data_IF_782010438039
#
_entry.id   IF_782010438039
#
_cell.length_a   1.000
_cell.length_b   1.000
_cell.length_c   1.000
_cell.angle_alpha   90.00
_cell.angle_beta   90.00
_cell.angle_gamma   90.00
#
_symmetry.space_group_name_H-M   'P 1'
#
loop_
_entity.id
_entity.type
_entity.pdbx_description
1 polymer ?
#
# COMPACT_ATOMS: atom_id res chain seq x y z
N UNK A 1 -30.02 5.57 -39.57
CA UNK A 1 -29.97 4.93 -37.97
C UNK A 1 -28.86 5.51 -37.60
N UNK A 2 -28.77 6.24 -36.18
CA UNK A 2 -27.89 6.78 -35.63
C UNK A 2 -27.60 5.51 -34.73
N UNK A 3 -26.03 5.62 -34.26
CA UNK A 3 -25.45 4.66 -34.14
C UNK A 3 -25.86 5.44 -32.19
N UNK A 4 -25.73 3.97 -31.21
CA UNK A 4 -26.31 4.70 -29.73
C UNK A 4 -24.65 4.04 -29.65
N UNK A 5 -23.83 5.43 -29.14
CA UNK A 5 -22.92 5.04 -28.68
C UNK A 5 -23.21 4.96 -26.98
N UNK A 6 -23.37 3.53 -26.55
CA UNK A 6 -23.46 3.57 -25.21
C UNK A 6 -22.60 3.74 -24.56
N UNK A 7 -22.27 4.70 -23.40
CA UNK A 7 -21.27 5.43 -23.00
C UNK A 7 -20.43 4.03 -22.29
N UNK A 8 -19.27 4.04 -22.16
CA UNK A 8 -18.69 2.84 -21.39
C UNK A 8 -18.81 2.62 -20.23
N UNK A 9 -19.56 1.94 -19.42
CA UNK A 9 -20.07 2.11 -17.63
C UNK A 9 -18.83 2.22 -17.40
N UNK A 10 -18.73 3.28 -16.35
CA UNK A 10 -17.62 3.08 -15.60
C UNK A 10 -17.65 2.56 -14.64
N UNK A 11 -16.86 1.47 -14.85
CA UNK A 11 -17.19 0.51 -13.09
C UNK A 11 -16.72 0.87 -12.17
N UNK A 12 -17.19 1.56 -11.61
CA UNK A 12 -17.18 2.10 -10.15
C UNK A 12 -16.43 1.34 -8.88
N UNK A 13 -15.22 1.36 -8.86
CA UNK A 13 -14.90 0.62 -7.93
C UNK A 13 -15.58 1.57 -6.27
N UNK A 14 -15.19 0.31 -5.40
CA UNK A 14 -15.88 0.63 -4.10
C UNK A 14 -14.57 1.29 -3.51
N UNK A 15 -14.86 2.26 -2.31
CA UNK A 15 -14.07 2.84 -1.57
C UNK A 15 -13.72 2.77 -0.68
N UNK A 16 -12.28 2.67 0.30
CA UNK A 16 -12.38 2.01 1.50
C UNK A 16 -11.27 2.91 2.34
N UNK A 17 -11.39 3.45 3.63
CA UNK A 17 -11.05 4.50 4.59
C UNK A 17 -10.94 3.94 6.12
N UNK A 18 -9.38 3.61 6.23
CA UNK A 18 -8.68 3.47 7.78
C UNK A 18 -8.24 4.05 8.49
N UNK A 19 -8.35 4.90 9.37
CA UNK A 19 -7.65 5.78 10.32
C UNK A 19 -7.26 5.05 11.40
N UNK A 20 -5.16 4.72 11.15
CA UNK A 20 -4.97 4.02 12.34
C UNK A 20 -3.96 4.76 13.16
N UNK A 21 -4.45 4.59 14.35
CA UNK A 21 -3.08 5.15 15.23
C UNK A 21 -2.09 4.52 15.09
N UNK A 22 -0.66 5.39 15.39
CA UNK A 22 0.57 5.17 14.83
C UNK A 22 1.30 3.62 16.01
N UNK A 23 0.58 3.06 16.09
CA UNK A 23 1.05 2.23 17.10
C UNK A 23 1.05 0.42 16.53
N UNK A 24 1.62 -0.35 16.73
CA UNK A 24 1.95 -1.76 16.46
C UNK A 24 0.49 -2.55 16.47
N UNK A 25 -0.37 -2.65 17.58
CA UNK A 25 -1.82 -2.96 17.19
C UNK A 25 -2.28 -2.73 16.06
N UNK A 26 -2.09 -1.48 15.24
CA UNK A 26 -3.13 -1.26 14.12
C UNK A 26 -2.63 -2.40 12.99
N UNK A 27 -1.73 -2.89 12.99
CA UNK A 27 -0.92 -3.61 12.04
C UNK A 27 -2.60 -4.29 11.78
N UNK A 28 -2.93 -5.39 12.90
CA UNK A 28 -3.94 -6.29 12.72
C UNK A 28 -5.24 -5.84 12.45
N UNK A 29 -5.81 -4.56 12.34
CA UNK A 29 -6.74 -3.83 11.69
C UNK A 29 -6.83 -3.55 10.44
N UNK A 30 -5.57 -3.49 9.81
CA UNK A 30 -5.36 -3.32 8.50
C UNK A 30 -5.20 -4.86 7.83
N UNK A 31 -4.35 -5.90 8.49
CA UNK A 31 -4.63 -7.68 8.27
C UNK A 31 -6.65 -7.77 8.08
N UNK A 32 -7.15 -7.24 8.94
CA UNK A 32 -8.81 -7.74 8.42
C UNK A 32 -8.96 -7.10 7.71
N UNK A 33 -8.75 -5.73 6.95
CA UNK A 33 -9.55 -5.35 6.01
C UNK A 33 -8.64 -5.83 4.65
N UNK A 34 -7.85 -6.53 4.56
CA UNK A 34 -7.06 -6.72 3.64
C UNK A 34 -7.50 -7.92 2.92
N UNK A 35 -7.76 -8.86 4.19
CA UNK A 35 -8.96 -9.90 4.34
C UNK A 35 -10.42 -10.20 3.65
N UNK A 36 -10.74 -9.28 4.38
CA UNK A 36 -12.18 -8.42 4.17
C UNK A 36 -12.61 -8.09 2.34
N UNK A 37 -11.55 -7.61 2.21
CA UNK A 37 -11.42 -6.72 0.59
C UNK A 37 -11.30 -8.20 -0.31
N UNK A 38 -10.10 -9.36 0.21
CA UNK A 38 -9.68 -10.12 -0.61
C UNK A 38 -10.96 -11.32 -0.85
N UNK A 39 -11.44 -11.74 0.15
CA UNK A 39 -12.77 -11.99 -0.20
C UNK A 39 -14.14 -11.69 -0.69
N UNK A 40 -14.27 -10.41 -0.83
CA UNK A 40 -15.45 -10.43 -1.36
C UNK A 40 -15.40 -9.92 -2.64
N UNK A 41 -14.19 -9.54 -3.34
CA UNK A 41 -13.65 -9.06 -4.65
C UNK A 41 -12.94 -10.85 -5.31
N UNK A 42 -13.21 -11.81 -4.47
CA UNK A 42 -12.63 -13.07 -5.13
C UNK A 42 -11.04 -12.90 -5.40
N UNK A 43 -10.22 -12.25 -4.65
CA UNK A 43 -9.03 -11.79 -5.18
C UNK A 43 -8.37 -13.17 -5.12
N UNK A 44 -7.19 -13.59 -6.21
CA UNK A 44 -6.50 -14.94 -6.32
C UNK A 44 -5.57 -14.84 -4.57
N UNK A 45 -5.15 -15.92 -4.32
CA UNK A 45 -4.10 -16.35 -3.19
C UNK A 45 -2.81 -15.86 -3.57
N UNK A 46 -2.32 -15.75 -4.54
CA UNK A 46 -0.96 -15.08 -5.21
C UNK A 46 -1.16 -13.23 -5.06
N UNK A 47 -2.36 -13.26 -5.66
CA UNK A 47 -2.58 -11.47 -5.29
C UNK A 47 -2.53 -11.01 -4.02
N UNK A 48 -3.27 -11.34 -2.99
CA UNK A 48 -3.72 -11.26 -1.25
C UNK A 48 -2.07 -12.05 -0.78
N UNK A 49 -1.25 -12.78 -1.12
CA UNK A 49 0.09 -13.26 -0.66
C UNK A 49 1.11 -11.63 -0.52
N UNK A 50 0.67 -11.20 -2.02
CA UNK A 50 1.39 -9.96 -2.53
C UNK A 50 0.87 -8.46 -2.01
N UNK A 51 -0.24 -8.21 -1.31
CA UNK A 51 -1.22 -7.09 -0.74
C UNK A 51 -0.71 -7.40 0.77
N UNK A 52 -0.74 -8.19 1.31
CA UNK A 52 -0.40 -8.80 2.25
C UNK A 52 0.76 -8.31 3.17
N UNK A 53 1.87 -8.90 2.50
CA UNK A 53 3.36 -8.79 2.48
C UNK A 53 3.85 -6.80 2.30
N UNK A 54 3.18 -6.35 1.15
CA UNK A 54 3.47 -4.87 1.36
C UNK A 54 2.51 -3.95 1.49
N UNK A 55 1.39 -4.02 2.17
CA UNK A 55 0.35 -3.15 3.11
C UNK A 55 1.06 -3.33 4.37
N UNK A 56 1.60 -4.92 4.79
CA UNK A 56 1.75 -4.42 6.57
C UNK A 56 3.42 -3.16 6.23
N UNK A 57 4.16 -3.92 5.14
CA UNK A 57 5.58 -3.26 5.59
C UNK A 57 5.24 -1.75 5.31
N UNK A 58 4.24 -1.42 4.25
CA UNK A 58 4.14 0.01 3.75
C UNK A 58 3.62 0.84 5.05
N UNK A 59 2.42 -0.05 6.07
CA UNK A 59 2.33 0.81 7.14
C UNK A 59 3.48 0.46 8.28
N UNK A 60 4.32 -0.76 8.27
CA UNK A 60 5.39 -0.34 8.94
C UNK A 60 6.53 0.77 9.11
N UNK A 61 6.58 1.45 7.51
CA UNK A 61 7.14 2.27 7.39
C UNK A 61 6.24 3.57 7.81
N UNK A 62 5.20 3.55 7.49
CA UNK A 62 4.51 4.72 7.64
C UNK A 62 4.37 4.83 9.53
N UNK A 63 4.10 3.75 10.31
CA UNK A 63 4.02 3.88 11.66
C UNK A 63 5.54 4.35 12.47
N UNK A 64 6.75 3.42 12.05
CA UNK A 64 7.74 3.51 12.77
C UNK A 64 8.99 4.76 11.86
N UNK A 65 8.72 4.53 10.80
CA UNK A 65 9.55 5.19 10.27
C UNK A 65 9.07 6.54 9.63
N UNK A 66 7.58 6.86 9.61
CA UNK A 66 7.05 8.54 8.89
C UNK A 66 6.68 9.14 10.15
N UNK A 67 5.70 8.36 11.26
CA UNK A 67 5.09 8.76 12.17
C UNK A 67 5.95 8.78 13.81
N UNK A 68 7.13 7.64 13.61
CA UNK A 68 8.15 7.40 15.00
C UNK A 68 7.30 7.16 15.88
N UNK A 69 6.44 6.05 15.54
CA UNK A 69 5.75 5.68 16.85
C UNK A 69 5.10 6.80 17.70
N UNK A 70 4.52 7.77 17.33
CA UNK A 70 4.45 8.99 18.07
C UNK A 70 2.75 8.95 17.84
N UNK A 71 1.88 8.29 19.32
CA UNK A 71 0.69 7.72 19.30
C UNK A 71 -0.47 8.69 18.98
N UNK A 72 -0.07 9.80 19.40
CA UNK A 72 -0.62 11.71 18.52
C UNK A 72 -1.01 11.56 17.02
N UNK A 73 0.01 10.72 16.35
CA UNK A 73 -0.12 10.29 14.67
C UNK A 73 -1.04 9.68 14.72
N UNK A 74 -1.29 9.79 13.12
CA UNK A 74 -2.11 8.42 12.62
C UNK A 74 -1.50 8.35 11.54
N UNK A 75 -1.86 6.86 10.87
CA UNK A 75 -1.90 6.76 8.89
C UNK A 75 -3.24 6.09 8.61
N UNK A 76 -3.17 6.92 7.23
CA UNK A 76 -4.41 6.66 6.83
C UNK A 76 -4.20 5.89 5.77
N UNK A 77 -4.82 5.31 5.64
CA UNK A 77 -5.26 3.82 4.90
C UNK A 77 -6.22 3.81 4.06
N UNK A 78 -6.38 4.13 2.54
CA UNK A 78 -7.40 4.62 1.67
C UNK A 78 -7.09 3.26 0.83
N UNK A 79 -8.08 2.37 0.20
CA UNK A 79 -8.62 1.36 -0.56
C UNK A 79 -9.35 1.68 -1.79
N UNK A 80 -9.04 1.70 -3.17
CA UNK A 80 -9.91 1.72 -4.25
C UNK A 80 -9.99 0.15 -4.96
N UNK A 81 -11.07 -0.64 -4.94
CA UNK A 81 -11.33 -1.83 -5.30
C UNK A 81 -12.25 -1.96 -6.66
N UNK A 82 -12.22 -2.17 -7.57
CA UNK A 82 -12.88 -2.65 -8.72
C UNK A 82 -12.78 -4.42 -9.12
N UNK A 83 -13.34 -4.76 -10.12
CA UNK A 83 -13.65 -6.52 -10.62
C UNK A 83 -11.97 -6.85 -10.82
N UNK A 84 -11.17 -5.67 -11.32
CA UNK A 84 -9.60 -6.13 -11.60
C UNK A 84 -8.66 -5.71 -11.41
N UNK A 85 -8.62 -4.50 -10.46
CA UNK A 85 -7.20 -4.27 -9.28
C UNK A 85 -8.17 -3.60 -8.47
N UNK A 86 -6.81 -3.47 -7.27
CA UNK A 86 -7.04 -2.93 -6.16
C UNK A 86 -6.21 -1.71 -5.86
N UNK A 87 -5.95 -0.60 -5.74
CA UNK A 87 -5.43 0.68 -5.33
C UNK A 87 -5.43 0.98 -4.24
N UNK A 88 -4.36 0.90 -3.09
CA UNK A 88 -3.66 1.17 -2.08
C UNK A 88 -3.00 2.53 -1.73
N UNK A 89 -3.49 3.19 -0.67
CA UNK A 89 -2.51 4.71 -0.51
C UNK A 89 -2.82 4.76 1.02
N UNK A 90 -1.73 4.59 1.34
CA UNK A 90 -0.86 4.48 2.67
C UNK A 90 -0.09 5.72 2.77
N UNK A 91 -0.89 7.01 4.11
CA UNK A 91 -0.38 7.77 4.22
C UNK A 91 0.21 8.46 5.79
N UNK A 92 1.18 8.47 6.24
CA UNK A 92 1.69 9.25 7.69
C UNK A 92 1.75 10.57 7.61
N UNK A 93 2.05 11.19 9.06
CA UNK A 93 2.15 12.53 9.27
C UNK A 93 3.74 12.88 9.45
N UNK A 94 4.44 12.01 9.08
CA UNK A 94 5.98 12.59 8.89
C UNK A 94 6.74 13.28 7.88
N UNK A 95 7.88 13.78 8.02
CA UNK A 95 8.64 15.09 7.31
C UNK A 95 8.15 13.86 5.34
N UNK A 96 8.63 12.61 5.76
CA UNK A 96 8.70 11.81 4.25
C UNK A 96 10.40 11.59 3.99
N UNK A 97 10.73 10.87 3.17
CA UNK A 97 11.80 10.42 2.52
C UNK A 97 12.20 10.83 1.23
N UNK A 98 13.74 10.81 0.79
CA UNK A 98 13.89 10.36 -0.53
C UNK A 98 14.24 9.02 -0.76
N UNK A 99 13.06 9.00 -1.61
CA UNK A 99 13.00 7.48 -2.11
C UNK A 99 13.64 7.16 -3.38
N UNK A 100 14.58 8.22 -4.05
CA UNK A 100 14.97 7.88 -5.37
C UNK A 100 16.48 8.10 -4.95
N UNK A 101 17.10 8.26 -4.14
CA UNK A 101 18.31 8.03 -3.37
C UNK A 101 18.42 6.80 -2.56
N UNK A 102 17.75 5.51 -2.44
CA UNK A 102 17.97 4.55 -1.19
C UNK A 102 18.85 3.71 -2.04
N UNK A 103 19.70 3.51 -0.88
CA UNK A 103 21.26 2.21 -0.78
C UNK A 103 20.50 0.65 -1.67
N UNK A 104 21.01 0.37 -2.25
CA UNK A 104 20.59 -1.19 -2.65
C UNK A 104 20.32 -2.04 -2.06
N UNK A 105 19.46 -2.71 -1.60
CA UNK A 105 19.70 -3.91 -0.86
C UNK A 105 20.21 -5.20 -1.07
N UNK A 106 20.30 -5.31 -2.45
CA UNK A 106 20.77 -6.41 -2.88
C UNK A 106 22.16 -6.41 -3.03
N UNK A 107 22.75 -5.64 -3.36
CA UNK A 107 24.82 -5.21 -3.05
C UNK A 107 24.90 -5.52 -1.90
N UNK A 108 26.24 -6.39 -1.90
CA UNK A 108 26.94 -7.87 -1.26
C UNK A 108 27.28 -7.07 0.14
N UNK A 109 27.27 -5.41 0.46
CA UNK A 109 27.30 -5.11 1.64
C UNK A 109 26.27 -4.97 2.16
N UNK A 110 24.72 -4.77 1.77
CA UNK A 110 23.30 -4.68 2.10
C UNK A 110 23.28 -6.09 2.44
N UNK A 111 24.16 -6.95 2.08
CA UNK A 111 23.06 -8.30 2.29
C UNK A 111 22.86 -8.82 3.81
N UNK A 112 23.47 -8.49 4.44
CA UNK A 112 23.78 -8.72 6.22
C UNK A 112 23.10 -8.01 6.92
N UNK A 113 21.76 -7.02 6.11
CA UNK A 113 21.43 -5.33 6.60
C UNK A 113 20.21 -6.40 6.58
N UNK A 114 19.64 -6.81 8.03
CA UNK A 114 17.67 -6.88 8.13
C UNK A 114 17.15 -6.15 7.94
N UNK A 115 17.26 -4.77 7.87
CA UNK A 115 16.58 -3.98 7.75
C UNK A 115 16.49 -2.90 6.44
N UNK A 116 15.82 -1.84 6.07
CA UNK A 116 16.08 -1.40 4.52
C UNK A 116 16.07 -1.86 3.18
N UNK A 117 15.02 -3.11 3.64
CA UNK A 117 14.69 -3.86 2.14
C UNK A 117 13.06 -3.09 1.78
N UNK A 118 12.41 -2.63 2.86
CA UNK A 118 10.92 -2.43 2.74
C UNK A 118 10.17 -1.70 1.62
N UNK A 119 11.55 -0.78 0.84
CA UNK A 119 10.95 0.05 -0.73
C UNK A 119 11.53 -1.17 -1.85
N UNK A 120 12.49 -2.11 -1.39
CA UNK A 120 12.33 -3.37 -2.28
C UNK A 120 11.58 -3.74 -2.77
N UNK A 121 10.75 -4.41 -1.28
CA UNK A 121 9.59 -5.56 -1.75
C UNK A 121 8.20 -4.86 -2.22
N UNK A 122 7.85 -3.19 -1.91
CA UNK A 122 7.14 -2.52 -2.06
C UNK A 122 7.52 -2.40 -4.10
N UNK A 123 8.52 -2.27 -4.11
CA UNK A 123 8.62 -2.40 -5.97
C UNK A 123 8.62 -3.50 -6.49
N UNK A 124 8.86 -4.72 -6.06
CA UNK A 124 9.21 -6.35 -6.78
C UNK A 124 7.71 -7.01 -6.60
N UNK A 125 6.71 -6.69 -4.94
CA UNK A 125 5.39 -7.38 -5.66
C UNK A 125 4.29 -6.42 -5.84
N UNK A 126 4.24 -4.96 -5.57
CA UNK A 126 3.19 -4.33 -6.20
C UNK A 126 3.50 -4.07 -7.95
N UNK A 127 2.46 -4.55 -8.50
CA UNK A 127 2.09 -4.29 -9.60
C UNK A 127 2.89 -2.67 -10.40
N UNK A 128 2.55 -1.53 -9.79
CA UNK A 128 3.08 -0.24 -9.79
C UNK A 128 3.03 0.00 -8.03
N UNK A 129 4.03 1.11 -7.54
CA UNK A 129 4.28 1.56 -6.58
C UNK A 129 4.82 2.92 -6.64
N UNK A 130 4.21 4.35 -6.32
CA UNK A 130 4.46 5.56 -6.43
C UNK A 130 4.26 6.38 -5.02
N UNK A 131 5.59 7.26 -4.84
CA UNK A 131 5.46 7.81 -3.30
C UNK A 131 5.33 9.38 -3.90
N UNK A 132 4.24 9.52 -3.25
CA UNK A 132 4.54 11.22 -3.26
C UNK A 132 5.55 12.18 -3.32
N UNK A 133 5.62 13.29 -3.75
CA UNK A 133 6.93 14.37 -3.63
C UNK A 133 7.82 14.52 -2.46
N UNK A 134 6.95 14.28 -1.42
CA UNK A 134 7.26 14.05 -0.28
C UNK A 134 8.00 12.96 0.65
N UNK A 135 7.10 11.75 -0.06
CA UNK A 135 7.47 10.72 0.53
C UNK A 135 7.20 10.19 1.74
N UNK A 136 6.02 10.40 2.21
CA UNK A 136 4.82 10.61 3.01
C UNK A 136 3.84 9.66 2.79
N UNK A 137 4.03 9.10 1.87
CA UNK A 137 2.70 8.42 1.25
C UNK A 137 2.95 7.67 -0.05
N UNK A 138 2.50 6.65 0.38
CA UNK A 138 2.59 5.29 -1.12
C UNK A 138 1.53 5.11 -1.84
N UNK A 139 1.32 4.51 -3.07
CA UNK A 139 0.06 3.99 -3.92
C UNK A 139 0.81 3.16 -4.38
N UNK A 140 0.21 1.76 -3.80
CA UNK A 140 0.67 0.46 -4.47
C UNK A 140 -0.42 -0.41 -5.63
N UNK A 141 -0.32 -0.67 -6.37
CA UNK A 141 -1.44 -1.09 -7.00
C UNK A 141 -1.38 -2.53 -7.37
N UNK A 142 -2.14 -3.62 -7.74
CA UNK A 142 -2.17 -4.86 -7.83
C UNK A 142 -3.53 -4.87 -8.89
N UNK A 143 -3.17 -6.02 -9.71
CA UNK A 143 -3.86 -6.36 -10.90
C UNK A 143 -4.69 -7.89 -10.41
N UNK A 144 -5.71 -8.15 -10.58
CA UNK A 144 -6.09 -9.92 -10.41
C UNK A 144 -7.50 -10.04 -11.46
#
# INVERSE_FOLDING_TARGET
MPNNIQPDSVQTGELFTLQLPSTYDSITLLENLIEEIADKFSISEDTFANMMTCLNEAAINAIVHGNKLDPNKKVIVNAEVDAKRAVWTITDEGEGFDYNHLPDPTAEENLEKLTGRGVFILKHLADQCVFNSKGNEVELHFKF
#
